data_IF_090248590717
#
_entry.id   IF_090248590717
#
_cell.length_a   1.000
_cell.length_b   1.000
_cell.length_c   1.000
_cell.angle_alpha   90.00
_cell.angle_beta   90.00
_cell.angle_gamma   90.00
#
_symmetry.space_group_name_H-M   'P 1'
#
loop_
_entity.id
_entity.type
_entity.pdbx_description
1 polymer ?
#
# COMPACT_ATOMS: atom_id res chain seq x y z
N UNK A 1 4.02 -18.38 -11.08
CA UNK A 1 4.42 -17.12 -10.00
C UNK A 1 5.72 -16.79 -9.98
N UNK A 2 6.11 -15.97 -10.32
CA UNK A 2 7.33 -15.28 -9.06
C UNK A 2 6.47 -15.08 -7.75
N UNK A 3 7.36 -15.28 -6.85
CA UNK A 3 7.12 -14.72 -5.71
C UNK A 3 7.35 -13.19 -5.26
N UNK A 4 6.11 -12.55 -4.30
CA UNK A 4 5.54 -11.44 -3.97
C UNK A 4 7.05 -10.92 -3.49
N UNK A 5 7.59 -11.52 -2.45
CA UNK A 5 8.91 -11.62 -1.63
C UNK A 5 9.69 -12.36 -2.01
N UNK A 6 10.68 -12.01 -2.27
CA UNK A 6 12.14 -13.23 -2.01
C UNK A 6 12.64 -13.11 -0.14
N UNK A 7 13.64 -14.48 -0.34
CA UNK A 7 14.08 -14.59 1.17
C UNK A 7 14.64 -13.29 1.58
N UNK A 8 15.84 -12.75 0.75
CA UNK A 8 16.10 -11.22 1.22
C UNK A 8 14.93 -10.15 1.34
N UNK A 9 13.94 -10.28 0.89
CA UNK A 9 13.10 -9.40 1.47
C UNK A 9 12.82 -8.06 0.14
N UNK A 10 13.41 -8.73 -1.03
CA UNK A 10 13.24 -7.78 -2.13
C UNK A 10 11.96 -8.79 -2.82
N UNK A 11 12.04 -7.72 -3.99
CA UNK A 11 10.88 -8.29 -4.80
C UNK A 11 11.21 -6.97 -5.99
N UNK A 12 10.56 -7.87 -7.35
CA UNK A 12 10.00 -6.90 -9.11
C UNK A 12 8.53 -6.21 -8.34
N UNK A 13 8.82 -4.84 -8.96
CA UNK A 13 7.95 -4.39 -9.10
C UNK A 13 6.84 -4.54 -9.79
N UNK A 14 7.49 -5.75 -10.69
CA UNK A 14 5.98 -6.59 -11.60
C UNK A 14 5.35 -7.76 -10.65
N UNK A 15 5.94 -7.87 -9.90
CA UNK A 15 5.91 -8.81 -8.73
C UNK A 15 4.77 -8.23 -7.88
N UNK A 16 5.28 -7.17 -7.28
CA UNK A 16 4.07 -6.66 -6.42
C UNK A 16 2.82 -6.45 -6.37
N UNK A 17 3.15 -5.97 -8.21
CA UNK A 17 1.87 -5.61 -8.55
C UNK A 17 0.43 -6.16 -8.88
N UNK A 18 1.33 -7.41 -9.36
CA UNK A 18 0.88 -8.75 -9.98
C UNK A 18 0.07 -9.67 -8.63
N UNK A 19 0.74 -9.12 -7.10
CA UNK A 19 0.53 -9.91 -6.24
C UNK A 19 -0.75 -8.99 -5.43
N UNK A 20 -0.88 -7.42 -5.82
CA UNK A 20 -2.30 -6.94 -5.43
C UNK A 20 -3.09 -7.22 -6.22
N UNK A 21 -2.89 -7.34 -7.31
CA UNK A 21 -4.13 -7.20 -7.99
C UNK A 21 -4.61 -8.79 -8.28
N UNK A 22 -3.79 -10.08 -8.33
CA UNK A 22 -4.61 -11.46 -7.37
C UNK A 22 -4.80 -11.32 -6.38
N UNK A 23 -4.59 -10.69 -5.22
CA UNK A 23 -5.30 -10.81 -3.56
C UNK A 23 -6.65 -10.00 -3.74
N UNK A 24 -6.98 -9.06 -4.99
CA UNK A 24 -8.49 -8.28 -5.47
C UNK A 24 -8.85 -9.33 -6.19
N UNK A 25 -8.62 -10.31 -6.53
CA UNK A 25 -9.52 -11.60 -7.43
C UNK A 25 -9.33 -10.85 -9.42
N UNK A 26 -8.40 -9.93 -9.15
CA UNK A 26 -7.79 -9.77 -10.82
C UNK A 26 -6.78 -11.23 -11.16
N UNK A 27 -7.80 -11.67 -12.65
CA UNK A 27 -6.65 -12.68 -13.57
C UNK A 27 -5.05 -12.40 -13.45
N UNK A 28 -4.14 -13.15 -13.10
CA UNK A 28 -2.81 -13.08 -13.57
C UNK A 28 -2.13 -13.92 -14.20
N UNK A 29 -1.51 -13.48 -15.26
CA UNK A 29 -1.31 -14.86 -15.84
C UNK A 29 0.42 -15.69 -15.98
N UNK A 30 0.10 -16.60 -15.41
CA UNK A 30 1.04 -17.75 -14.94
C UNK A 30 0.23 -17.85 -13.34
N UNK A 31 -0.37 -17.67 -12.71
CA UNK A 31 -1.03 -17.74 -11.53
C UNK A 31 -2.45 -18.16 -11.64
N UNK A 32 -2.71 -19.16 -10.41
CA UNK A 32 -4.40 -19.56 -9.75
C UNK A 32 -5.00 -18.69 -10.06
N UNK A 33 -6.23 -18.68 -10.63
CA UNK A 33 -7.96 -17.99 -10.27
C UNK A 33 -7.67 -17.86 -8.64
N UNK A 34 -7.80 -16.81 -7.69
CA UNK A 34 -8.25 -16.67 -6.44
C UNK A 34 -9.93 -16.83 -6.75
N UNK A 35 -9.99 -18.06 -6.15
CA UNK A 35 -11.44 -18.38 -5.83
C UNK A 35 -11.89 -17.59 -4.25
N UNK A 36 -11.00 -16.60 -3.36
CA UNK A 36 -11.79 -16.37 -2.33
C UNK A 36 -10.97 -14.56 -2.50
N UNK A 37 -11.21 -13.92 -3.73
CA UNK A 37 -10.69 -12.16 -3.58
C UNK A 37 -10.77 -11.98 -1.72
N UNK A 38 -10.02 -11.09 -1.69
CA UNK A 38 -9.76 -9.91 -0.35
C UNK A 38 -10.32 -8.78 -0.58
N UNK A 39 -11.02 -8.96 0.98
CA UNK A 39 -11.88 -7.84 1.03
C UNK A 39 -11.21 -6.42 1.32
N UNK A 40 -9.56 -7.03 1.61
CA UNK A 40 -8.89 -5.20 1.54
C UNK A 40 -7.57 -6.37 1.71
N UNK A 41 -6.68 -5.35 0.68
CA UNK A 41 -5.28 -5.98 0.57
C UNK A 41 -4.63 -5.10 1.24
N UNK A 42 -3.64 -5.58 2.11
CA UNK A 42 -2.92 -5.61 3.24
C UNK A 42 -0.84 -5.33 2.41
N UNK A 43 -0.42 -3.85 2.27
CA UNK A 43 0.72 -4.07 1.52
C UNK A 43 1.79 -3.23 2.59
N UNK A 44 2.07 -3.82 3.38
CA UNK A 44 3.00 -3.88 4.29
C UNK A 44 5.06 -3.78 4.13
N UNK A 45 5.11 -3.23 2.75
CA UNK A 45 6.08 -2.71 1.87
C UNK A 45 6.00 -1.44 1.62
N UNK A 46 7.06 -0.78 1.47
CA UNK A 46 7.33 -0.14 1.15
C UNK A 46 9.22 0.43 0.22
N UNK A 47 9.69 1.16 -0.25
CA UNK A 47 10.58 1.22 -1.45
C UNK A 47 10.48 2.75 -1.95
N UNK A 48 11.82 3.50 -1.84
CA UNK A 48 12.25 4.66 -2.63
C UNK A 48 11.58 4.28 -4.01
N UNK A 49 11.03 5.69 -4.23
CA UNK A 49 10.47 6.17 -5.47
C UNK A 49 9.95 7.24 -5.31
N UNK A 50 10.97 8.15 -6.22
CA UNK A 50 10.56 9.80 -6.60
C UNK A 50 9.03 9.91 -6.83
N UNK A 51 8.14 8.78 -8.16
CA UNK A 51 6.78 8.83 -8.28
C UNK A 51 6.02 7.22 -8.01
N UNK A 52 5.12 6.90 -7.73
CA UNK A 52 4.17 5.88 -8.49
C UNK A 52 4.94 4.94 -9.46
N UNK A 53 5.27 3.56 -9.16
CA UNK A 53 5.34 2.99 -10.59
C UNK A 53 4.17 2.96 -11.04
N UNK A 54 4.30 2.95 -12.19
CA UNK A 54 2.98 2.77 -13.22
C UNK A 54 2.31 1.02 -12.76
N UNK A 55 3.03 -0.16 -12.70
CA UNK A 55 2.61 -1.05 -12.58
C UNK A 55 1.74 -1.39 -11.25
N UNK A 56 2.13 -0.49 -9.96
CA UNK A 56 1.61 -0.62 -9.23
C UNK A 56 0.40 0.38 -9.51
N UNK A 57 0.50 1.32 -9.62
CA UNK A 57 -1.13 2.35 -9.99
C UNK A 57 -2.05 1.90 -10.32
N UNK A 58 -1.31 1.01 -11.26
CA UNK A 58 -2.63 0.09 -12.77
C UNK A 58 -3.00 -1.10 -11.50
N UNK A 59 -2.25 -1.98 -10.43
CA UNK A 59 -2.87 -2.68 -9.71
C UNK A 59 -3.40 -2.15 -8.46
N UNK A 60 -3.60 -0.94 -8.17
CA UNK A 60 -4.28 -0.06 -7.10
C UNK A 60 -5.73 0.26 -7.98
N UNK A 61 -5.75 0.68 -9.03
CA UNK A 61 -6.71 0.92 -10.01
C UNK A 61 -7.49 -0.10 -9.93
N UNK A 62 -7.07 -1.30 -10.18
CA UNK A 62 -7.66 -2.31 -10.82
C UNK A 62 -8.49 -3.09 -9.36
N UNK A 63 -7.99 -2.84 -8.12
CA UNK A 63 -8.09 -3.63 -6.96
C UNK A 63 -9.80 -2.58 -6.68
N UNK A 64 -9.23 -1.12 -6.73
CA UNK A 64 -10.21 -0.38 -6.24
C UNK A 64 -11.88 -0.52 -7.54
N UNK A 65 -11.39 -0.58 -8.32
CA UNK A 65 -12.74 -1.12 -9.24
C UNK A 65 -13.17 -2.29 -9.24
N UNK A 66 -12.65 -3.70 -8.03
CA UNK A 66 -13.51 -4.24 -7.34
C UNK A 66 -14.20 -4.25 -6.16
N UNK A 67 -14.23 -2.63 -5.55
CA UNK A 67 -14.50 -2.61 -4.29
C UNK A 67 -13.24 -3.42 -3.09
N UNK A 68 -12.10 -3.01 -3.22
CA UNK A 68 -11.20 -3.78 -2.82
C UNK A 68 -9.90 -2.47 -2.47
N UNK A 69 -10.14 -1.99 -1.31
CA UNK A 69 -8.86 -0.99 -0.86
C UNK A 69 -7.69 -1.77 -0.65
N UNK A 70 -6.81 -0.86 -0.70
CA UNK A 70 -5.09 -1.01 -0.77
C UNK A 70 -4.70 -0.14 0.57
N UNK A 71 -4.47 -0.94 1.77
CA UNK A 71 -3.74 -0.35 3.09
C UNK A 71 -2.25 -0.31 2.84
N UNK A 72 -1.52 0.64 2.44
CA UNK A 72 -0.49 0.75 2.26
C UNK A 72 0.63 1.31 3.81
N UNK A 73 1.89 0.70 3.50
CA UNK A 73 2.76 1.46 4.33
C UNK A 73 3.21 2.85 3.79
N UNK A 74 3.47 3.78 5.03
CA UNK A 74 4.03 4.94 4.70
C UNK A 74 5.86 4.85 4.50
N UNK A 75 6.35 3.82 4.61
CA UNK A 75 7.62 3.54 5.15
C UNK A 75 8.42 4.14 6.44
N UNK A 76 9.44 2.87 6.13
CA UNK A 76 10.20 2.77 7.66
C UNK A 76 11.77 3.71 7.48
N UNK A 77 11.29 4.87 7.06
CA UNK A 77 12.72 5.30 6.52
C UNK A 77 12.87 6.76 6.85
N UNK A 78 12.30 7.28 7.86
CA UNK A 78 12.24 8.45 8.65
C UNK A 78 11.71 9.30 7.72
N UNK A 79 11.26 9.61 6.71
CA UNK A 79 11.18 10.43 5.74
C UNK A 79 9.89 10.73 5.09
N UNK A 80 9.72 11.48 4.29
CA UNK A 80 8.58 12.38 3.39
C UNK A 80 7.87 10.89 2.61
N UNK A 81 6.67 10.75 2.96
CA UNK A 81 6.11 9.35 2.42
C UNK A 81 5.94 9.47 0.54
N UNK A 82 5.49 10.93 0.10
CA UNK A 82 5.53 11.28 -1.27
C UNK A 82 6.89 10.51 -2.38
N UNK A 83 7.91 10.29 -1.39
CA UNK A 83 9.50 9.66 -1.92
C UNK A 83 9.39 8.38 -2.21
N UNK A 84 8.38 7.75 -1.51
CA UNK A 84 8.26 6.05 -1.44
C UNK A 84 6.89 5.95 -2.20
N UNK A 85 7.20 4.59 -2.51
CA UNK A 85 6.20 3.82 -3.49
C UNK A 85 6.28 2.37 -1.91
N UNK A 86 4.55 2.20 -1.88
CA UNK A 86 3.46 2.44 -2.51
C UNK A 86 2.52 4.11 -2.12
N UNK A 87 3.24 4.14 -0.74
CA UNK A 87 2.95 5.45 -0.23
C UNK A 87 2.72 6.96 -1.06
N UNK A 88 3.29 6.82 -2.35
CA UNK A 88 2.90 7.69 -3.10
C UNK A 88 2.10 7.56 -4.19
N UNK A 89 1.35 6.63 -4.41
CA UNK A 89 0.19 6.14 -5.20
C UNK A 89 -0.98 6.47 -5.02
N UNK A 90 -1.70 6.99 -5.91
CA UNK A 90 -3.07 7.47 -5.47
C UNK A 90 -4.05 6.37 -5.54
N UNK A 91 -4.98 6.40 -4.29
CA UNK A 91 -6.13 5.53 -3.89
C UNK A 91 -5.46 4.63 -2.99
N UNK A 92 -4.20 4.25 -2.26
CA UNK A 92 -3.41 3.72 -1.62
C UNK A 92 -3.91 4.64 -0.21
N UNK A 93 -4.53 3.73 0.92
CA UNK A 93 -4.46 4.02 2.29
C UNK A 93 -3.41 3.87 3.00
N UNK A 94 -2.79 5.49 3.53
CA UNK A 94 -1.40 4.91 3.60
C UNK A 94 -1.16 5.24 5.61
N UNK A 95 -0.56 4.59 5.77
CA UNK A 95 -0.20 4.21 7.37
C UNK A 95 1.08 4.45 8.02
N UNK A 96 1.54 5.15 8.59
CA UNK A 96 2.25 5.83 9.74
C UNK A 96 2.02 4.83 10.66
N UNK A 97 3.49 5.17 11.69
CA UNK A 97 3.62 4.23 12.74
C UNK A 97 3.72 5.04 13.58
N UNK A 98 3.16 4.69 15.28
CA UNK A 98 3.37 5.51 16.13
C UNK A 98 3.68 4.40 17.61
N UNK A 99 4.05 5.36 18.07
CA UNK A 99 4.44 4.24 19.32
C UNK A 99 3.43 4.75 20.58
N UNK A 100 3.84 4.09 21.81
CA UNK A 100 2.91 4.47 23.15
C UNK A 100 2.74 6.20 23.00
N UNK A 101 1.44 6.83 23.46
CA UNK A 101 1.35 7.78 23.63
C UNK A 101 1.04 8.57 22.31
N UNK A 102 0.34 8.09 21.07
CA UNK A 102 0.36 8.76 19.61
C UNK A 102 1.48 9.49 19.27
N UNK A 103 2.91 9.12 19.57
CA UNK A 103 3.80 9.85 19.24
C UNK A 103 4.72 8.98 17.91
N UNK A 104 4.98 9.72 17.05
CA UNK A 104 5.27 9.37 15.56
C UNK A 104 6.88 8.83 15.86
N UNK A 105 6.79 7.74 14.96
CA UNK A 105 8.22 6.77 15.36
C UNK A 105 9.10 7.19 14.65
N UNK A 106 10.43 7.59 15.26
CA UNK A 106 11.47 8.27 14.57
C UNK A 106 12.15 7.40 13.34
N UNK A 107 11.48 6.01 13.01
CA UNK A 107 11.45 5.84 11.61
C UNK A 107 9.97 5.59 11.07
N UNK A 108 9.10 5.98 11.15
CA UNK A 108 7.74 6.35 10.38
C UNK A 108 8.01 7.30 9.47
N UNK A 109 7.99 7.30 8.04
CA UNK A 109 7.50 8.06 7.16
C UNK A 109 6.45 9.29 7.47
N UNK A 110 6.59 10.14 6.93
CA UNK A 110 5.49 11.39 7.29
C UNK A 110 4.68 12.03 6.18
N UNK A 111 3.67 12.62 5.93
CA UNK A 111 4.07 13.92 5.44
C UNK A 111 2.31 13.92 4.08
N UNK A 112 1.63 14.73 3.67
CA UNK A 112 0.83 14.57 2.87
C UNK A 112 0.38 13.57 2.41
N UNK A 113 1.04 12.60 1.57
CA UNK A 113 0.68 11.28 1.01
C UNK A 113 0.25 10.46 2.05
N UNK A 114 0.77 10.34 3.39
CA UNK A 114 0.60 9.83 4.66
C UNK A 114 -1.22 9.89 5.18
N UNK A 115 -2.22 9.89 4.99
CA UNK A 115 -3.54 10.00 5.22
C UNK A 115 -4.17 9.30 6.93
N UNK A 116 -2.83 8.64 7.54
CA UNK A 116 -2.65 8.18 8.95
C UNK A 116 -1.14 8.35 9.49
N UNK A 117 -1.02 9.76 8.85
CA UNK A 117 0.17 9.85 9.62
C UNK A 117 0.30 11.42 10.17
N UNK A 118 1.18 11.56 11.43
CA UNK A 118 0.72 12.77 12.13
C UNK A 118 0.96 14.34 11.41
N UNK A 119 0.48 15.33 11.17
CA UNK A 119 -0.96 15.68 12.38
C UNK A 119 -2.14 15.34 11.72
N UNK A 120 -1.97 14.92 10.38
CA UNK A 120 -2.96 14.43 9.75
C UNK A 120 -3.60 13.02 9.92
N UNK A 121 -3.90 12.56 11.17
CA UNK A 121 -4.17 11.68 11.81
C UNK A 121 -5.80 11.13 11.51
N UNK A 122 -6.26 10.49 10.46
CA UNK A 122 -7.69 10.40 10.22
C UNK A 122 -8.25 9.48 11.49
N UNK A 123 -9.30 9.91 12.38
CA UNK A 123 -10.26 8.50 12.67
C UNK A 123 -10.58 7.89 12.07
N UNK A 124 -10.71 6.83 12.55
CA UNK A 124 -11.48 5.54 11.48
C UNK A 124 -13.02 5.87 11.39
N UNK A 125 -13.46 6.32 12.34
CA UNK A 125 -15.16 7.11 12.32
C UNK A 125 -15.26 7.86 11.52
N UNK A 126 -14.33 8.88 10.96
CA UNK A 126 -14.37 9.96 9.75
C UNK A 126 -14.31 9.04 8.42
N UNK A 127 -14.40 7.85 7.85
CA UNK A 127 -13.80 7.26 6.85
C UNK A 127 -15.18 6.56 6.56
N UNK A 128 -16.29 6.81 7.48
CA UNK A 128 -17.69 6.35 6.93
C UNK A 128 -18.46 6.65 6.03
N UNK A 129 -18.31 7.89 6.06
CA UNK A 129 -18.88 9.07 4.96
C UNK A 129 -18.19 9.16 3.35
N UNK A 130 -17.32 8.16 3.43
CA UNK A 130 -16.49 8.22 1.80
C UNK A 130 -16.64 6.98 0.95
N UNK A 131 -17.79 6.21 1.79
CA UNK A 131 -18.06 4.83 0.25
C UNK A 131 -19.55 4.76 0.19
#
# INVERSE_FOLDING_TARGET
MPVLLGVNGRAYTSDQAAGIAWSAGVPVLGAPANSTPAHVVNYSEGFYSATCPRGLQDAINAAHARNVPVVAAAGNFGASAVGTSPANCLGAIVVGATANGNVMTGYSNWGGSCLMCWPLAVRLDQMSGQL
#
